data_IF_271911886593
#
_entry.id   IF_271911886593
#
_cell.length_a   1.000
_cell.length_b   1.000
_cell.length_c   1.000
_cell.angle_alpha   90.00
_cell.angle_beta   90.00
_cell.angle_gamma   90.00
#
_symmetry.space_group_name_H-M   'P 1'
#
loop_
_entity.id
_entity.type
_entity.pdbx_description
1 polymer ?
#
# COMPACT_ATOMS: atom_id res chain seq x y z
N UNK A 1 14.28 3.13 -2.03
CA UNK A 1 14.14 2.94 -3.96
C UNK A 1 15.31 3.60 -4.23
N UNK A 2 15.70 3.18 -5.35
CA UNK A 2 17.03 3.69 -5.54
C UNK A 2 16.44 4.51 -6.40
N UNK A 3 17.10 5.65 -6.99
CA UNK A 3 16.82 6.58 -8.50
C UNK A 3 16.73 5.87 -9.41
N UNK A 4 16.95 5.13 -10.09
CA UNK A 4 17.07 4.21 -10.95
C UNK A 4 16.11 2.85 -11.20
N UNK A 5 14.96 2.91 -10.40
CA UNK A 5 14.33 2.23 -10.41
C UNK A 5 13.29 2.00 -11.48
N UNK A 6 13.05 0.73 -11.92
CA UNK A 6 11.82 0.95 -12.92
C UNK A 6 10.51 -0.16 -12.51
N UNK A 7 8.97 0.63 -13.33
CA UNK A 7 8.25 0.47 -13.54
C UNK A 7 8.15 -1.14 -14.46
N UNK A 8 8.23 -2.64 -14.15
CA UNK A 8 8.09 -3.62 -14.92
C UNK A 8 6.98 -4.25 -15.40
N UNK A 9 5.91 -4.32 -14.27
CA UNK A 9 4.81 -4.81 -14.81
C UNK A 9 3.77 -4.10 -14.01
N UNK A 10 2.21 -3.92 -14.70
CA UNK A 10 1.34 -3.58 -13.60
C UNK A 10 0.08 -4.34 -13.95
N UNK A 11 -0.34 -5.39 -12.68
CA UNK A 11 -1.21 -6.29 -12.73
C UNK A 11 -2.75 -6.05 -11.91
N UNK A 12 -3.87 -6.17 -12.64
CA UNK A 12 -5.11 -6.35 -11.41
C UNK A 12 -5.21 -8.05 -11.47
N UNK A 13 -5.84 -8.07 -10.24
CA UNK A 13 -6.42 -9.24 -9.61
C UNK A 13 -7.48 -9.77 -8.88
N UNK A 14 -8.40 -10.51 -9.14
CA UNK A 14 -9.64 -10.62 -7.83
C UNK A 14 -9.09 -11.97 -7.11
N UNK A 15 -9.28 -11.40 -5.85
CA UNK A 15 -8.94 -12.73 -5.00
C UNK A 15 -10.44 -12.76 -4.25
N UNK A 16 -10.04 -14.29 -3.86
CA UNK A 16 -10.87 -14.63 -2.66
C UNK A 16 -10.27 -15.88 -2.12
N UNK A 17 -10.70 -15.24 -0.69
CA UNK A 17 -9.77 -16.10 0.17
C UNK A 17 -10.29 -16.49 1.70
N UNK A 18 -9.86 -17.45 2.48
CA UNK A 18 -10.64 -17.48 3.86
C UNK A 18 -9.40 -17.37 4.89
N UNK A 19 -9.64 -16.36 5.75
CA UNK A 19 -8.92 -16.58 7.02
C UNK A 19 -8.47 -17.01 7.98
N UNK A 20 -7.62 -17.26 8.52
CA UNK A 20 -7.13 -18.62 10.00
C UNK A 20 -8.82 -18.52 11.09
N UNK A 21 -9.59 -17.33 10.90
CA UNK A 21 -11.31 -18.03 11.26
C UNK A 21 -12.82 -18.70 10.44
N UNK A 22 -12.16 -18.94 9.61
CA UNK A 22 -12.83 -19.41 8.51
C UNK A 22 -13.72 -17.89 8.13
N UNK A 23 -13.61 -17.41 7.82
CA UNK A 23 -14.35 -15.65 7.54
C UNK A 23 -14.01 -15.95 6.06
N UNK A 24 -14.81 -15.38 5.10
CA UNK A 24 -14.64 -15.70 3.29
C UNK A 24 -14.47 -13.99 3.07
N UNK A 25 -13.32 -13.47 2.18
CA UNK A 25 -13.02 -12.49 1.76
C UNK A 25 -12.92 -11.82 0.58
N UNK A 26 -13.33 -11.34 -0.51
CA UNK A 26 -13.11 -11.16 -1.63
C UNK A 26 -12.48 -9.63 -2.19
N UNK A 27 -11.96 -9.27 -2.76
CA UNK A 27 -11.25 -7.92 -3.58
C UNK A 27 -10.30 -8.34 -4.46
N UNK A 28 -10.44 -6.92 -5.03
CA UNK A 28 -10.01 -6.27 -6.46
C UNK A 28 -8.34 -5.76 -5.64
N UNK A 29 -7.29 -6.58 -6.40
CA UNK A 29 -6.40 -5.29 -6.01
C UNK A 29 -5.17 -5.26 -7.20
N UNK A 30 -5.06 -4.20 -7.49
CA UNK A 30 -3.60 -3.91 -8.42
C UNK A 30 -2.16 -3.54 -7.89
N UNK A 31 -1.32 -4.41 -8.84
CA UNK A 31 0.03 -4.97 -8.31
C UNK A 31 0.95 -3.90 -8.77
N UNK A 32 1.61 -2.93 -8.62
CA UNK A 32 2.78 -2.35 -9.62
C UNK A 32 3.68 -2.78 -8.77
N UNK A 33 4.97 -3.65 -9.73
CA UNK A 33 6.30 -4.37 -9.93
C UNK A 33 7.10 -3.22 -10.37
N UNK A 34 8.26 -2.93 -9.14
CA UNK A 34 9.52 -2.15 -9.08
C UNK A 34 10.64 -2.97 -9.06
N UNK A 35 11.46 -2.81 -10.12
CA UNK A 35 12.54 -3.27 -10.02
C UNK A 35 13.92 -2.01 -9.47
N UNK A 36 13.94 -2.45 -8.48
CA UNK A 36 14.46 -1.13 -6.98
C UNK A 36 16.28 -1.86 -7.72
N UNK A 37 16.94 -1.42 -9.12
CA UNK A 37 18.53 -1.64 -9.04
C UNK A 37 18.88 0.24 -9.13
N UNK A 38 20.16 -0.18 -8.46
CA UNK A 38 21.13 1.50 -9.22
C UNK A 38 21.63 1.16 -10.26
N UNK A 39 21.13 2.21 -11.25
CA UNK A 39 21.07 2.38 -12.26
C UNK A 39 22.35 3.64 -12.68
N UNK A 40 23.78 3.78 -13.23
CA UNK A 40 24.40 4.83 -12.87
C UNK A 40 23.46 5.90 -13.84
N UNK A 41 23.65 6.97 -12.88
CA UNK A 41 23.41 8.21 -13.81
C UNK A 41 21.87 8.63 -13.98
N UNK A 42 20.83 7.79 -13.45
CA UNK A 42 19.50 7.72 -13.58
C UNK A 42 18.81 8.34 -12.74
N UNK A 43 17.98 9.12 -12.99
CA UNK A 43 17.38 10.12 -11.15
C UNK A 43 15.91 9.35 -11.53
N UNK A 44 15.19 9.49 -10.19
CA UNK A 44 13.59 9.17 -10.10
C UNK A 44 13.03 9.47 -11.45
N UNK A 45 12.11 8.67 -11.48
CA UNK A 45 11.04 8.69 -13.09
C UNK A 45 10.19 9.92 -12.40
N UNK A 46 10.05 10.80 -13.36
CA UNK A 46 8.73 11.91 -13.75
C UNK A 46 7.24 10.93 -13.78
N UNK A 47 6.44 12.18 -12.68
CA UNK A 47 5.18 11.36 -12.64
C UNK A 47 4.55 11.24 -13.77
N UNK A 48 4.94 12.34 -14.64
CA UNK A 48 4.68 12.03 -16.25
C UNK A 48 4.53 10.70 -16.39
N UNK A 49 5.71 10.27 -16.75
CA UNK A 49 6.76 8.89 -17.44
C UNK A 49 5.03 7.62 -16.31
N UNK A 50 5.36 8.19 -14.79
CA UNK A 50 4.53 7.17 -14.25
C UNK A 50 3.06 6.72 -14.77
N UNK A 51 2.29 8.31 -14.62
CA UNK A 51 0.86 8.03 -15.42
C UNK A 51 1.07 7.85 -16.70
N UNK A 52 2.00 7.87 -17.75
CA UNK A 52 1.25 7.41 -18.63
C UNK A 52 1.91 5.82 -19.22
N UNK A 53 2.47 5.14 -18.08
CA UNK A 53 2.46 3.48 -17.59
C UNK A 53 1.02 3.39 -17.04
N UNK A 54 0.77 3.79 -16.07
CA UNK A 54 -0.69 3.84 -15.83
C UNK A 54 -2.01 3.52 -16.50
N UNK A 55 -1.78 4.92 -17.66
CA UNK A 55 -2.82 5.40 -18.15
C UNK A 55 -2.62 4.06 -19.43
N UNK A 56 -1.71 3.12 -20.52
CA UNK A 56 -1.23 2.28 -20.87
C UNK A 56 -1.62 1.35 -20.57
N UNK A 57 -1.38 1.26 -19.18
CA UNK A 57 -2.26 -0.14 -18.47
C UNK A 57 -4.12 -0.51 -18.38
N UNK A 58 -4.50 0.74 -18.11
CA UNK A 58 -6.24 1.24 -17.90
C UNK A 58 -6.55 0.91 -18.82
N UNK A 59 -6.31 1.49 -20.61
CA UNK A 59 -6.61 1.22 -21.76
C UNK A 59 -6.68 0.11 -22.22
N UNK A 60 -5.94 -1.09 -21.28
CA UNK A 60 -5.93 -2.69 -22.08
C UNK A 60 -6.57 -3.41 -20.55
N UNK A 61 -6.43 -2.86 -19.80
CA UNK A 61 -6.66 -3.76 -18.35
C UNK A 61 -7.67 -2.72 -17.41
N UNK A 62 -8.57 -3.16 -16.96
CA UNK A 62 -9.74 -2.35 -16.36
C UNK A 62 -9.61 -2.66 -14.95
N UNK A 63 -8.98 -1.25 -14.35
CA UNK A 63 -8.20 -0.63 -13.27
C UNK A 63 -9.57 -0.52 -12.05
N UNK A 64 -10.32 -0.97 -11.15
CA UNK A 64 -10.99 -0.83 -10.60
C UNK A 64 -10.72 -0.25 -9.34
N UNK A 65 -10.96 1.35 -8.84
CA UNK A 65 -10.65 2.26 -8.13
C UNK A 65 -10.99 1.95 -6.90
N UNK A 66 -11.51 0.99 -6.66
CA UNK A 66 -11.44 -0.10 -5.06
C UNK A 66 -10.91 -0.69 -4.98
N UNK A 67 -10.04 -1.19 -5.69
CA UNK A 67 -9.12 -1.79 -5.50
C UNK A 67 -7.66 -1.51 -4.60
N UNK A 68 -7.38 -2.81 -3.86
CA UNK A 68 -6.11 -2.36 -3.04
C UNK A 68 -4.97 -2.14 -3.74
N UNK A 69 -3.85 -1.18 -3.52
CA UNK A 69 -2.87 -0.98 -4.11
C UNK A 69 -1.64 -1.76 -3.60
N UNK A 70 -0.75 -2.35 -3.93
CA UNK A 70 0.22 -3.47 -3.68
C UNK A 70 1.18 -3.00 -4.54
N UNK A 71 2.76 -3.03 -3.83
CA UNK A 71 3.88 -2.73 -4.64
C UNK A 71 4.67 -3.84 -4.25
N UNK A 72 4.93 -4.83 -5.54
CA UNK A 72 6.05 -5.70 -5.68
C UNK A 72 7.48 -5.15 -6.02
N UNK A 73 8.45 -5.46 -5.03
CA UNK A 73 9.90 -4.79 -5.15
C UNK A 73 10.32 -5.85 -4.75
N UNK A 74 12.05 -5.77 -5.84
CA UNK A 74 12.64 -6.62 -5.79
C UNK A 74 14.16 -6.06 -6.41
N UNK A 75 15.43 -5.99 -6.45
CA UNK A 75 16.65 -5.98 -6.86
C UNK A 75 16.81 -6.89 -7.94
N UNK A 76 16.24 -7.78 -8.23
CA UNK A 76 16.57 -9.23 -9.36
C UNK A 76 17.11 -10.03 -8.79
N UNK A 77 17.75 -9.97 -7.59
CA UNK A 77 19.01 -11.12 -6.23
C UNK A 77 17.39 -11.82 -5.34
N UNK A 78 16.83 -10.89 -4.64
CA UNK A 78 16.08 -10.91 -3.87
C UNK A 78 14.29 -11.39 -4.40
N UNK A 79 13.75 -12.45 -3.43
CA UNK A 79 12.36 -12.67 -3.73
C UNK A 79 11.47 -11.56 -3.71
N UNK A 80 10.27 -10.77 -4.46
CA UNK A 80 9.43 -10.21 -4.82
C UNK A 80 9.17 -9.74 -3.03
N UNK A 81 9.06 -8.76 -2.88
CA UNK A 81 8.70 -8.12 -1.38
C UNK A 81 7.48 -7.21 -1.76
N UNK A 82 6.32 -7.50 -0.58
CA UNK A 82 4.98 -6.93 -0.89
C UNK A 82 4.95 -5.67 -0.08
N UNK A 83 4.65 -4.25 -0.62
CA UNK A 83 4.81 -3.32 0.21
C UNK A 83 3.33 -2.33 0.01
N UNK A 84 2.90 -2.13 1.30
CA UNK A 84 1.53 -0.97 0.94
C UNK A 84 1.79 0.75 0.74
N UNK A 85 1.28 1.03 0.01
CA UNK A 85 1.34 2.54 -0.35
C UNK A 85 0.63 3.68 0.75
N UNK A 86 1.04 4.15 1.03
CA UNK A 86 0.93 5.48 1.89
C UNK A 86 0.41 6.39 0.30
N UNK A 87 -0.23 6.75 1.47
CA UNK A 87 -1.22 8.35 0.25
C UNK A 87 0.42 9.76 -0.59
N UNK A 88 0.30 9.93 -1.36
CA UNK A 88 1.01 10.59 -1.75
C UNK A 88 1.10 12.06 -1.27
N UNK A 89 2.54 12.45 -1.45
CA UNK A 89 2.92 13.87 -0.93
C UNK A 89 3.53 14.55 -1.21
N UNK A 90 3.36 16.21 -1.89
CA UNK A 90 4.22 16.59 -2.57
C UNK A 90 5.37 17.58 -1.71
N UNK A 91 6.53 17.33 -1.94
CA UNK A 91 7.35 17.45 -1.35
C UNK A 91 8.53 18.10 -2.53
N UNK A 92 9.46 19.13 -2.08
CA UNK A 92 10.57 20.14 -2.98
C UNK A 92 10.10 19.55 -4.62
N UNK A 93 8.29 19.96 -4.96
CA UNK A 93 8.46 19.48 -6.63
C UNK A 93 8.10 17.99 -6.85
N UNK A 94 8.55 17.02 -5.74
CA UNK A 94 8.44 15.65 -6.20
C UNK A 94 6.89 15.18 -5.78
N UNK A 95 6.86 14.22 -6.27
CA UNK A 95 5.62 13.48 -5.71
C UNK A 95 6.42 12.12 -4.92
N UNK A 96 6.19 12.02 -3.58
CA UNK A 96 6.53 10.70 -2.73
C UNK A 96 5.31 10.34 -2.56
N UNK A 97 5.61 9.14 -2.48
CA UNK A 97 4.79 7.87 -1.89
C UNK A 97 5.43 6.64 -0.99
N UNK A 98 4.98 7.16 0.09
CA UNK A 98 6.19 6.32 1.20
C UNK A 98 5.57 4.19 1.45
N UNK A 99 6.32 3.93 0.68
CA UNK A 99 5.97 2.18 0.97
C UNK A 99 7.06 1.35 2.14
N UNK A 100 5.61 1.37 2.58
CA UNK A 100 5.93 0.22 3.89
C UNK A 100 5.83 -1.52 3.81
N UNK A 101 6.50 -2.24 4.14
CA UNK A 101 6.43 -3.45 3.99
C UNK A 101 5.39 -3.81 4.55
N UNK A 102 4.65 -5.17 3.57
CA UNK A 102 3.49 -5.77 4.11
C UNK A 102 3.53 -7.25 4.59
N UNK A 103 3.90 -7.11 6.24
CA UNK A 103 3.46 -8.23 6.89
C UNK A 103 2.70 -9.22 6.82
N UNK A 104 2.68 -10.39 6.80
CA UNK A 104 1.54 -11.39 7.28
C UNK A 104 1.41 -11.11 8.56
N UNK A 105 -0.40 -11.39 8.52
CA UNK A 105 -0.95 -11.21 9.82
C UNK A 105 -1.83 -12.22 9.86
N UNK A 106 -2.57 -12.34 11.21
CA UNK A 106 -3.92 -13.32 11.56
C UNK A 106 -4.94 -11.93 11.58
N UNK A 107 -6.14 -11.96 10.55
CA UNK A 107 -6.99 -10.83 10.45
C UNK A 107 -7.58 -11.06 11.61
N UNK A 108 -8.21 -12.06 12.88
CA UNK A 108 -8.89 -12.23 13.67
C UNK A 108 -8.25 -12.00 14.75
N UNK A 109 -6.78 -12.13 14.94
CA UNK A 109 -6.12 -11.50 15.96
C UNK A 109 -6.11 -10.22 16.00
N UNK A 110 -5.85 -9.72 14.97
CA UNK A 110 -6.06 -8.05 14.64
C UNK A 110 -6.97 -7.42 15.07
N UNK A 111 -8.16 -7.96 14.04
CA UNK A 111 -9.47 -7.49 14.85
C UNK A 111 -9.76 -7.29 16.51
N UNK A 112 -9.43 -8.32 16.53
CA UNK A 112 -9.31 -8.61 18.21
C UNK A 112 -8.51 -7.64 19.26
N UNK A 113 -7.40 -7.07 18.56
CA UNK A 113 -6.30 -6.12 19.44
C UNK A 113 -6.76 -4.77 19.18
N UNK A 114 -7.69 -4.55 17.73
CA UNK A 114 -8.19 -3.45 17.40
C UNK A 114 -9.40 -3.42 18.69
N UNK A 115 -10.14 -4.13 19.09
CA UNK A 115 -11.86 -3.88 19.89
C UNK A 115 -11.12 -3.74 21.02
N UNK A 116 -10.03 -4.09 21.56
CA UNK A 116 -9.37 -3.87 22.79
C UNK A 116 -9.10 -2.71 22.79
N UNK A 117 -8.46 -1.98 22.06
CA UNK A 117 -7.71 -0.93 22.09
C UNK A 117 -8.86 0.25 21.99
N UNK A 118 -9.64 0.17 21.37
CA UNK A 118 -11.23 0.51 21.67
C UNK A 118 -11.74 0.72 22.43
N UNK A 119 -11.76 -0.05 23.53
CA UNK A 119 -12.16 -0.56 24.78
C UNK A 119 -11.41 0.36 25.59
N UNK A 120 -9.93 0.49 25.62
CA UNK A 120 -9.38 1.18 26.52
C UNK A 120 -9.47 2.55 25.86
N UNK A 121 -10.02 3.32 24.83
CA UNK A 121 -9.72 4.65 24.91
C UNK A 121 -10.82 5.56 25.13
N UNK A 122 -11.86 4.46 25.71
CA UNK A 122 -13.61 4.70 26.03
C UNK A 122 -13.18 4.74 27.20
N UNK A 123 -12.35 4.05 28.54
CA UNK A 123 -12.00 4.19 29.69
C UNK A 123 -11.26 5.25 30.08
N UNK A 124 -10.33 5.96 29.37
CA UNK A 124 -9.63 7.41 29.79
C UNK A 124 -10.13 7.80 30.92
N UNK A 125 -9.38 8.46 31.96
CA UNK A 125 -9.23 8.97 32.89
C UNK A 125 -10.68 10.43 32.73
N UNK A 126 -11.84 10.44 33.07
CA UNK A 126 -12.32 11.56 32.79
C UNK A 126 -11.62 12.34 33.02
N UNK A 127 -11.02 13.52 33.08
CA UNK A 127 -10.66 14.75 32.86
C UNK A 127 -12.24 15.55 33.33
N UNK A 128 -12.63 16.01 34.37
CA UNK A 128 -13.70 16.21 34.96
C UNK A 128 -13.72 18.05 34.62
N UNK A 129 -13.64 18.45 33.14
CA UNK A 129 -13.89 19.67 32.66
C UNK A 129 -15.33 19.96 33.16
N UNK A 130 -15.46 20.28 34.53
CA UNK A 130 -16.54 21.38 34.99
C UNK A 130 -17.11 22.36 34.21
N UNK A 131 -18.69 21.60 33.69
CA UNK A 131 -19.59 22.82 32.79
C UNK A 131 -19.94 23.27 33.74
N UNK A 132 -20.15 24.58 33.32
CA UNK A 132 -21.23 25.41 34.03
C UNK A 132 -20.88 26.39 35.62
N UNK A 133 -21.01 27.36 35.69
CA UNK A 133 -20.78 28.57 36.32
C UNK A 133 -20.28 29.85 36.34
#
# INVERSE_FOLDING_TARGET
MKPGYHVTEVKAGQFRALDCGANPEAWSEIFIQLWDIEEDDRTHMSSGKFHAIIRKVTEHVKLDDTAKLTFEVSDGARPMQLYCAAMPVLRAGAVHVELSPRAASCKPRDRWLAEQAQAAACCGPATSARCCG
#
